data_IF_697518875463
#
_entry.id   IF_697518875463
#
_cell.length_a   1.000
_cell.length_b   1.000
_cell.length_c   1.000
_cell.angle_alpha   90.00
_cell.angle_beta   90.00
_cell.angle_gamma   90.00
#
_symmetry.space_group_name_H-M   'P 1'
#
loop_
_entity.id
_entity.type
_entity.pdbx_description
1 polymer ?
#
# COMPACT_ATOMS: atom_id res chain seq x y z
N UNK A 1 27.90 17.65 -5.43
CA UNK A 1 27.24 15.71 -4.99
C UNK A 1 25.93 15.32 -5.76
N UNK A 2 25.82 14.25 -6.66
CA UNK A 2 24.72 14.33 -7.87
C UNK A 2 23.55 14.27 -6.99
N UNK A 3 22.57 14.89 -7.12
CA UNK A 3 21.00 15.15 -6.58
C UNK A 3 20.50 13.49 -6.31
N UNK A 4 20.76 12.86 -7.38
CA UNK A 4 19.71 11.57 -6.64
C UNK A 4 20.68 10.67 -6.18
N UNK A 5 21.88 10.73 -6.14
CA UNK A 5 23.12 10.24 -4.86
C UNK A 5 22.69 10.72 -3.71
N UNK A 6 21.93 12.09 -3.62
CA UNK A 6 21.47 12.52 -2.00
C UNK A 6 20.35 12.34 -1.86
N UNK A 7 19.57 12.15 -3.01
CA UNK A 7 17.90 11.74 -2.69
C UNK A 7 18.08 10.16 -1.90
N UNK A 8 19.16 9.01 -2.26
CA UNK A 8 19.09 8.04 -2.00
C UNK A 8 19.64 8.13 -0.61
N UNK A 9 20.62 8.91 -0.47
CA UNK A 9 21.28 8.89 1.17
C UNK A 9 20.43 9.74 2.38
N UNK A 10 19.68 10.77 1.53
CA UNK A 10 18.94 11.34 2.44
C UNK A 10 17.93 10.28 3.15
N UNK A 11 17.07 9.16 2.38
CA UNK A 11 16.40 8.14 2.91
C UNK A 11 17.12 7.06 3.52
N UNK A 12 18.09 6.74 3.36
CA UNK A 12 19.01 5.63 4.11
C UNK A 12 19.43 6.42 5.34
N UNK A 13 19.66 7.65 6.00
CA UNK A 13 20.29 8.47 6.85
C UNK A 13 18.49 8.91 7.75
N UNK A 14 17.37 8.62 6.55
CA UNK A 14 16.40 9.01 7.18
C UNK A 14 16.11 10.72 7.75
N UNK A 15 16.67 11.13 6.77
CA UNK A 15 16.75 12.92 6.93
C UNK A 15 15.20 13.31 6.97
N UNK A 16 15.22 14.41 6.95
CA UNK A 16 13.70 14.99 7.30
C UNK A 16 13.63 15.45 5.86
N UNK A 17 12.34 15.29 5.86
CA UNK A 17 11.31 15.27 4.28
C UNK A 17 11.89 14.43 3.24
N UNK A 18 13.10 13.32 3.46
CA UNK A 18 13.11 11.99 2.68
C UNK A 18 11.70 11.44 2.96
N UNK A 19 11.60 10.27 1.79
CA UNK A 19 10.39 9.44 1.54
C UNK A 19 10.45 8.89 2.78
N UNK A 20 11.49 8.05 3.30
CA UNK A 20 11.56 6.52 4.49
C UNK A 20 11.45 8.02 5.61
N UNK A 21 11.53 8.62 6.07
CA UNK A 21 11.57 9.76 7.20
C UNK A 21 9.60 9.71 7.27
N UNK A 22 9.09 10.18 6.19
CA UNK A 22 7.64 10.61 5.96
C UNK A 22 7.03 9.04 6.62
N UNK A 23 7.54 8.43 5.59
CA UNK A 23 6.87 6.66 6.00
C UNK A 23 7.12 5.67 7.43
N UNK A 24 8.21 6.29 8.07
CA UNK A 24 8.68 5.63 9.34
C UNK A 24 8.31 6.80 10.57
N UNK A 25 8.80 8.37 10.75
CA UNK A 25 8.21 8.65 11.17
C UNK A 25 6.65 9.55 11.62
N UNK A 26 6.28 9.65 10.27
CA UNK A 26 5.25 10.82 10.44
C UNK A 26 4.21 9.88 10.19
N UNK A 27 4.22 8.19 9.86
CA UNK A 27 3.39 7.07 9.26
C UNK A 27 2.46 7.98 8.39
N UNK A 28 2.99 8.62 6.92
CA UNK A 28 2.45 8.67 6.25
C UNK A 28 3.21 8.56 4.62
N UNK A 29 2.29 8.27 3.60
CA UNK A 29 2.55 7.50 2.80
C UNK A 29 2.74 8.87 1.52
N UNK A 30 3.71 9.34 1.40
CA UNK A 30 4.26 10.79 0.42
C UNK A 30 4.37 10.30 -1.00
N UNK A 31 3.44 10.19 -2.21
CA UNK A 31 3.56 9.60 -3.38
C UNK A 31 4.64 10.01 -4.25
N UNK A 32 4.46 11.44 -3.91
CA UNK A 32 5.90 12.43 -4.75
C UNK A 32 7.32 12.30 -4.20
N UNK A 33 7.46 12.16 -3.19
CA UNK A 33 8.65 11.69 -2.87
C UNK A 33 8.98 10.03 -2.91
N UNK A 34 8.07 9.36 -2.61
CA UNK A 34 8.12 8.05 -3.27
C UNK A 34 8.58 8.12 -4.98
N UNK A 35 8.11 9.02 -5.57
CA UNK A 35 8.75 8.92 -7.01
C UNK A 35 9.98 9.61 -6.97
N UNK A 36 10.22 10.79 -6.60
CA UNK A 36 11.80 11.21 -6.54
C UNK A 36 12.69 10.01 -5.91
N UNK A 37 12.25 9.47 -5.04
CA UNK A 37 13.04 8.34 -4.53
C UNK A 37 13.16 6.82 -5.74
N UNK A 38 12.51 6.56 -6.35
CA UNK A 38 12.47 5.76 -7.61
C UNK A 38 13.42 6.34 -8.86
N UNK A 39 12.96 7.58 -9.01
CA UNK A 39 13.56 8.06 -10.25
C UNK A 39 15.50 7.97 -10.07
N UNK A 40 15.59 8.72 -8.90
CA UNK A 40 17.00 8.55 -7.92
C UNK A 40 17.59 7.31 -8.09
N UNK A 41 16.89 5.99 -8.18
CA UNK A 41 17.36 4.37 -8.32
C UNK A 41 17.45 4.73 -9.67
N UNK A 42 16.56 4.57 -10.91
CA UNK A 42 16.87 4.61 -11.87
C UNK A 42 18.03 5.28 -12.56
N UNK A 43 18.39 6.48 -12.11
CA UNK A 43 19.28 7.07 -12.54
C UNK A 43 20.68 6.57 -11.89
N UNK A 44 20.72 6.39 -10.61
CA UNK A 44 22.17 5.82 -9.98
C UNK A 44 22.12 4.49 -10.81
N UNK A 45 20.91 3.42 -11.40
CA UNK A 45 21.45 2.49 -12.08
C UNK A 45 21.99 2.85 -13.82
N UNK A 46 21.18 4.07 -14.24
CA UNK A 46 21.93 4.23 -15.41
C UNK A 46 23.82 4.83 -15.21
N UNK A 47 24.04 5.59 -14.25
CA UNK A 47 25.31 6.21 -13.87
C UNK A 47 26.28 4.42 -13.80
N UNK A 48 25.71 3.81 -13.07
CA UNK A 48 26.22 2.81 -12.87
C UNK A 48 26.62 1.66 -13.41
N UNK A 49 26.14 1.56 -14.82
CA UNK A 49 25.74 0.21 -15.70
C UNK A 49 27.02 0.16 -16.17
N UNK A 50 26.86 -1.17 -16.36
CA UNK A 50 28.57 -2.28 -16.76
C UNK A 50 29.43 -1.55 -15.55
N UNK A 51 29.56 -0.78 -14.65
CA UNK A 51 30.20 -0.83 -13.28
C UNK A 51 30.55 -1.84 -12.25
N UNK A 52 31.65 -1.83 -11.47
CA UNK A 52 31.50 -3.05 -10.58
C UNK A 52 30.57 -2.43 -9.77
N UNK A 53 29.77 -3.13 -8.74
CA UNK A 53 28.69 -2.60 -7.40
C UNK A 53 29.66 -2.40 -6.32
N UNK A 54 29.12 -0.75 -5.98
CA UNK A 54 29.33 -0.02 -5.30
C UNK A 54 29.04 -0.93 -3.32
N UNK A 55 29.69 -0.68 -2.92
CA UNK A 55 29.43 -1.57 -1.53
C UNK A 55 28.70 -0.65 -0.95
N UNK A 56 28.86 0.50 -0.85
CA UNK A 56 28.07 1.82 0.06
C UNK A 56 26.85 1.82 -0.73
N UNK A 57 26.63 2.18 -1.84
CA UNK A 57 25.48 2.33 -2.78
C UNK A 57 24.57 1.10 -2.33
N UNK A 58 24.90 -0.76 -2.67
CA UNK A 58 24.37 -1.12 -2.47
C UNK A 58 24.13 -1.55 -1.13
N UNK A 59 24.41 -1.21 -0.12
CA UNK A 59 23.75 -1.65 1.38
C UNK A 59 23.13 0.06 1.68
N UNK A 60 22.74 1.12 1.01
CA UNK A 60 22.09 2.39 0.99
C UNK A 60 20.80 1.56 -0.08
N UNK A 61 21.09 1.13 -0.98
CA UNK A 61 19.62 0.97 -1.38
C UNK A 61 19.02 -0.35 -1.04
N UNK A 62 19.49 -1.46 -0.64
CA UNK A 62 18.66 -2.72 -0.01
C UNK A 62 18.59 -2.44 0.87
N UNK A 63 19.49 -1.46 2.14
CA UNK A 63 18.41 -0.88 3.08
C UNK A 63 17.01 -0.34 2.93
N UNK A 64 17.39 0.64 2.49
CA UNK A 64 15.76 1.74 2.22
C UNK A 64 15.19 0.57 1.25
N UNK A 65 15.30 -0.19 0.64
CA UNK A 65 13.92 -1.15 -0.04
C UNK A 65 13.63 -2.10 1.22
N UNK A 66 14.29 -2.41 1.98
CA UNK A 66 13.59 -3.35 2.68
C UNK A 66 13.13 -2.46 4.00
N UNK A 67 13.15 -1.28 4.29
CA UNK A 67 12.44 -0.79 5.40
C UNK A 67 11.18 -0.25 4.88
N UNK A 68 11.17 0.31 3.76
CA UNK A 68 10.35 0.31 2.42
C UNK A 68 8.98 -0.62 2.99
N UNK A 69 9.30 -1.96 2.56
CA UNK A 69 8.80 -3.32 2.41
C UNK A 69 8.44 -3.47 4.08
N UNK A 70 8.89 -3.48 4.96
CA UNK A 70 8.48 -3.47 6.02
C UNK A 70 7.18 -2.44 6.91
N UNK A 71 7.48 -1.36 6.59
CA UNK A 71 6.30 -0.80 6.84
C UNK A 71 5.11 -1.02 5.86
N UNK A 72 5.45 -1.16 4.95
CA UNK A 72 3.84 -1.37 3.94
C UNK A 72 3.60 -2.77 4.41
N UNK A 73 4.06 -3.89 5.25
CA UNK A 73 3.65 -4.74 5.72
C UNK A 73 3.17 -4.56 6.86
N UNK A 74 3.79 -3.93 7.60
CA UNK A 74 2.77 -3.40 9.40
C UNK A 74 1.46 -3.16 9.23
N UNK A 75 1.16 -1.83 7.98
CA UNK A 75 0.54 -1.75 7.43
C UNK A 75 -1.15 -2.72 7.66
N UNK A 76 -0.69 -4.13 7.37
CA UNK A 76 -1.44 -5.26 7.21
C UNK A 76 -1.46 -6.09 8.42
N UNK A 77 -0.74 -5.77 9.63
CA UNK A 77 -0.87 -6.22 10.77
C UNK A 77 -1.85 -5.93 11.84
N UNK A 78 -3.06 -6.83 12.46
CA UNK A 78 -4.24 -7.17 13.08
C UNK A 78 -4.01 -6.17 14.56
N UNK A 79 -2.50 -5.69 14.69
CA UNK A 79 -2.22 -5.24 15.84
C UNK A 79 -1.69 -4.03 15.97
N UNK A 80 -1.68 -3.46 14.35
CA UNK A 80 -0.73 -1.86 14.09
C UNK A 80 -1.42 -1.28 15.17
N UNK A 81 -0.99 -0.23 15.97
CA UNK A 81 -0.88 0.85 16.51
C UNK A 81 -0.46 2.27 15.42
N UNK A 82 0.21 1.71 14.79
CA UNK A 82 0.68 2.76 13.67
C UNK A 82 0.20 3.02 12.33
N UNK A 83 -0.86 2.96 12.06
CA UNK A 83 -1.95 3.43 10.48
C UNK A 83 -1.04 4.49 9.77
N UNK A 84 -0.64 4.00 9.01
CA UNK A 84 0.07 4.71 7.36
C UNK A 84 -1.23 5.77 6.99
N UNK A 85 -0.61 7.10 7.15
CA UNK A 85 -2.10 7.97 6.17
C UNK A 85 -1.61 7.71 4.95
N UNK A 86 -2.34 8.61 3.91
CA UNK A 86 -2.71 8.09 2.30
C UNK A 86 -2.26 7.09 2.30
N UNK A 87 -1.91 5.43 2.73
CA UNK A 87 -1.22 4.64 1.78
C UNK A 87 -1.97 4.24 0.40
N UNK A 88 -1.78 3.36 -0.40
CA UNK A 88 -1.75 3.88 -1.35
C UNK A 88 -2.58 1.93 -1.88
N UNK A 89 -3.73 2.01 -1.20
CA UNK A 89 -4.51 0.14 -1.21
C UNK A 89 -4.46 -0.21 -2.56
N UNK A 90 -5.47 0.63 -3.30
CA UNK A 90 -5.42 0.80 -4.90
C UNK A 90 -4.40 0.03 -5.78
N UNK A 91 -2.99 0.83 -5.11
CA UNK A 91 -2.18 0.44 -6.24
C UNK A 91 -0.93 0.01 -5.80
N UNK A 92 -0.47 -0.43 -4.13
CA UNK A 92 0.27 -0.43 -3.66
C UNK A 92 1.25 -1.77 -4.42
N UNK A 93 0.79 -2.71 -5.34
CA UNK A 93 1.18 -3.35 -6.23
C UNK A 93 2.10 -2.59 -7.07
N UNK A 94 1.32 -1.83 -8.13
CA UNK A 94 2.43 -0.94 -8.93
C UNK A 94 3.70 -0.04 -8.37
N UNK A 95 3.42 0.19 -6.87
CA UNK A 95 4.41 0.70 -6.20
C UNK A 95 5.59 -0.20 -5.92
N UNK A 96 5.16 -1.34 -5.22
CA UNK A 96 6.18 -2.63 -4.67
C UNK A 96 6.90 -3.12 -6.46
N UNK A 97 6.42 -3.25 -7.48
CA UNK A 97 7.02 -3.66 -8.33
C UNK A 97 7.41 -2.61 -9.64
N UNK A 98 7.56 -1.68 -9.21
CA UNK A 98 8.52 -0.55 -9.35
C UNK A 98 10.27 -0.78 -8.33
N UNK A 99 9.28 -0.12 -7.08
CA UNK A 99 10.64 -0.61 -6.42
C UNK A 99 11.66 -1.85 -6.66
N UNK A 100 11.16 -2.43 -6.58
CA UNK A 100 11.54 -4.30 -7.42
C UNK A 100 12.39 -4.01 -8.32
N UNK A 101 12.06 -3.58 -9.13
CA UNK A 101 12.34 -3.26 -10.40
C UNK A 101 13.48 -2.65 -10.52
N UNK A 102 13.67 -1.21 -10.26
CA UNK A 102 14.92 -0.57 -9.82
C UNK A 102 15.99 -1.05 -9.20
N UNK A 103 15.39 -1.86 -7.78
CA UNK A 103 16.42 -2.51 -6.71
C UNK A 103 17.17 -3.83 -8.17
N UNK A 104 16.29 -4.64 -8.42
CA UNK A 104 17.40 -5.18 -9.30
C UNK A 104 17.40 -5.01 -10.35
N UNK A 105 17.13 -3.87 -11.46
CA UNK A 105 18.20 -3.17 -12.37
C UNK A 105 19.50 -3.02 -11.43
N UNK A 106 19.77 -2.12 -10.06
CA UNK A 106 20.56 -2.35 -9.57
C UNK A 106 21.94 -3.42 -9.77
N UNK A 107 21.35 -4.31 -9.15
CA UNK A 107 22.19 -5.28 -8.55
C UNK A 107 22.47 -6.39 -10.02
N UNK A 108 21.49 -5.94 -10.84
CA UNK A 108 21.57 -7.13 -11.82
C UNK A 108 22.37 -6.30 -13.17
N UNK A 109 22.72 -4.96 -13.22
CA UNK A 109 23.08 -4.10 -14.20
C UNK A 109 21.66 -4.20 -15.42
N UNK A 110 20.42 -3.77 -15.34
CA UNK A 110 20.15 -3.59 -16.64
C UNK A 110 18.71 -1.88 -16.38
N UNK A 111 18.27 -1.78 -17.27
CA UNK A 111 17.79 -0.23 -17.26
C UNK A 111 16.17 -1.25 -16.83
N UNK A 112 15.58 -0.35 -16.32
CA UNK A 112 14.27 -0.53 -15.69
C UNK A 112 13.24 -0.21 -17.12
N UNK A 113 12.50 -0.91 -17.68
CA UNK A 113 11.22 -0.18 -19.02
C UNK A 113 10.48 -0.34 -18.20
N UNK A 114 10.17 1.24 -18.19
CA UNK A 114 8.68 2.27 -17.49
C UNK A 114 7.48 1.39 -18.52
N UNK A 115 7.07 1.06 -20.22
CA UNK A 115 6.65 0.84 -20.70
C UNK A 115 5.48 -0.18 -19.92
N UNK A 116 6.63 -1.10 -19.15
CA UNK A 116 6.19 -2.33 -19.28
C UNK A 116 5.32 -2.64 -17.67
N UNK A 117 5.01 -1.09 -17.46
CA UNK A 117 4.36 -1.22 -16.18
C UNK A 117 2.54 -0.14 -16.80
N UNK A 118 2.86 -0.33 -18.14
CA UNK A 118 1.41 0.60 -17.79
C UNK A 118 0.56 1.80 -17.67
N UNK A 119 1.81 2.90 -17.84
CA UNK A 119 1.51 3.88 -17.71
C UNK A 119 1.92 4.80 -16.47
N UNK A 120 1.59 6.29 -16.47
CA UNK A 120 1.25 7.09 -15.08
C UNK A 120 0.54 6.48 -13.92
N UNK A 121 1.62 6.23 -12.86
CA UNK A 121 1.01 5.90 -11.65
C UNK A 121 0.92 6.67 -10.55
N UNK A 122 1.59 8.10 -10.41
CA UNK A 122 1.10 9.61 -9.71
C UNK A 122 0.10 9.72 -9.58
N UNK A 123 -0.75 9.87 -11.09
CA UNK A 123 -2.06 10.46 -10.80
C UNK A 123 -3.16 9.80 -9.80
N UNK A 124 -3.71 10.53 -9.28
CA UNK A 124 -4.95 10.82 -8.20
C UNK A 124 -5.76 9.59 -9.18
N UNK A 125 -6.27 8.32 -8.37
CA UNK A 125 -7.26 7.55 -9.31
C UNK A 125 -8.69 9.01 -9.64
N UNK A 126 -8.59 9.40 -10.76
CA UNK A 126 -10.43 9.40 -10.85
C UNK A 126 -11.06 8.65 -10.87
N UNK A 127 -12.75 8.70 -10.80
CA UNK A 127 -13.48 7.67 -9.63
C UNK A 127 -13.24 6.46 -9.74
N UNK A 128 -12.47 5.93 -8.65
CA UNK A 128 -11.90 4.46 -8.65
C UNK A 128 -12.93 3.90 -7.43
N UNK A 129 -13.15 2.60 -8.48
CA UNK A 129 -13.79 1.19 -7.59
C UNK A 129 -12.83 0.99 -6.73
N UNK A 130 -12.56 1.32 -5.29
CA UNK A 130 -11.78 0.53 -4.57
C UNK A 130 -12.24 -0.63 -4.08
N UNK A 131 -11.65 -2.02 -4.48
CA UNK A 131 -11.53 -3.14 -4.03
C UNK A 131 -11.11 -3.64 -2.74
N UNK A 132 -11.84 -3.39 -1.51
CA UNK A 132 -11.76 -3.77 -0.20
C UNK A 132 -11.88 -5.16 -0.58
N UNK A 133 -10.90 -5.80 -0.29
CA UNK A 133 -11.02 -7.68 0.00
C UNK A 133 -10.73 -7.54 0.86
N UNK A 134 -11.48 -8.64 1.96
CA UNK A 134 -11.36 -9.36 3.28
C UNK A 134 -10.85 -10.95 3.23
N UNK A 135 -9.85 -11.26 2.99
CA UNK A 135 -9.86 -12.65 3.48
C UNK A 135 -9.78 -13.13 4.29
N UNK A 136 -10.42 -14.19 5.21
CA UNK A 136 -10.11 -14.41 6.62
C UNK A 136 -10.85 -15.55 6.85
N UNK A 137 -10.23 -16.83 6.96
CA UNK A 137 -10.53 -18.26 7.19
C UNK A 137 -12.34 -18.25 6.94
N UNK A 138 -12.27 -18.88 5.48
CA UNK A 138 -13.91 -18.97 5.16
C UNK A 138 -15.10 -17.66 4.55
N UNK A 139 -14.35 -16.42 5.04
CA UNK A 139 -15.39 -14.60 5.37
C UNK A 139 -14.29 -14.44 3.98
N UNK A 140 -15.04 -14.30 2.79
CA UNK A 140 -14.39 -13.47 1.79
C UNK A 140 -15.80 -12.34 1.52
N UNK A 141 -15.32 -10.87 1.76
CA UNK A 141 -16.71 -10.03 1.80
C UNK A 141 -15.25 -8.98 0.86
N UNK A 142 -16.18 -8.70 -0.20
CA UNK A 142 -15.79 -7.37 -1.25
C UNK A 142 -16.49 -6.12 -1.06
N UNK A 143 -15.95 -5.49 -1.33
CA UNK A 143 -16.54 -3.91 -1.33
C UNK A 143 -16.02 -3.16 -2.11
N UNK A 144 -16.91 -2.33 -2.71
CA UNK A 144 -16.35 -0.69 -4.33
C UNK A 144 -16.61 0.06 -3.60
N UNK A 145 -15.45 0.99 -3.30
CA UNK A 145 -15.40 2.89 -2.81
C UNK A 145 -15.33 3.14 -4.11
N UNK A 146 -16.44 4.30 -4.06
CA UNK A 146 -16.71 5.20 -5.27
C UNK A 146 -16.40 6.71 -4.68
N UNK A 147 -15.38 7.44 -5.20
CA UNK A 147 -15.33 9.13 -4.91
C UNK A 147 -15.97 10.23 -5.64
N UNK A 148 -16.53 10.55 -4.68
CA UNK A 148 -17.95 11.98 -4.89
C UNK A 148 -17.16 13.09 -5.39
N UNK A 149 -17.62 13.99 -6.01
CA UNK A 149 -17.81 15.11 -6.37
C UNK A 149 -16.96 16.42 -5.09
N UNK A 150 -17.24 15.83 -4.43
CA UNK A 150 -16.56 16.79 -2.78
C UNK A 150 -15.44 15.86 -2.32
N UNK A 151 -14.68 15.10 -2.87
CA UNK A 151 -13.71 14.16 -2.56
C UNK A 151 -14.09 13.20 -1.64
N UNK A 152 -15.62 12.79 -0.84
CA UNK A 152 -15.51 11.85 -0.02
C UNK A 152 -15.80 10.87 -0.68
N UNK A 153 -15.45 9.55 -0.20
CA UNK A 153 -15.87 8.40 -0.40
C UNK A 153 -17.06 7.98 0.01
N UNK A 154 -17.93 7.16 -0.57
CA UNK A 154 -18.65 6.06 -0.64
C UNK A 154 -18.38 4.45 -0.66
N UNK A 155 -18.28 3.81 0.16
CA UNK A 155 -17.77 1.79 0.11
C UNK A 155 -19.23 1.42 0.40
N UNK A 156 -19.91 0.80 -0.67
CA UNK A 156 -20.73 -0.71 -0.94
C UNK A 156 -20.34 -1.57 -0.83
N UNK A 157 -21.06 -2.01 -0.21
CA UNK A 157 -20.63 -4.10 -0.17
C UNK A 157 -20.96 -4.63 -1.69
N UNK A 158 -20.48 -5.03 -2.23
CA UNK A 158 -20.55 -6.32 -3.55
C UNK A 158 -20.33 -7.79 -3.20
N UNK A 159 -21.80 -8.34 -2.99
CA UNK A 159 -22.04 -9.76 -2.64
C UNK A 159 -22.36 -10.51 -4.06
N UNK A 160 -22.48 -9.75 -5.45
CA UNK A 160 -23.17 -9.94 -6.63
C UNK A 160 -22.37 -10.73 -7.28
N UNK A 161 -20.93 -10.91 -7.41
CA UNK A 161 -20.08 -11.95 -8.47
C UNK A 161 -19.58 -13.31 -7.91
N UNK A 162 -20.18 -13.46 -7.03
CA UNK A 162 -19.43 -15.15 -6.23
C UNK A 162 -20.46 -15.96 -6.27
N UNK A 163 -20.97 -16.25 -7.39
CA UNK A 163 -21.99 -17.24 -7.79
C UNK A 163 -21.18 -18.66 -8.39
N UNK A 164 -19.83 -18.59 -7.96
CA UNK A 164 -19.00 -20.08 -8.30
C UNK A 164 -18.59 -19.95 -7.37
N UNK A 165 -18.14 -19.65 -6.35
CA UNK A 165 -17.55 -20.27 -4.74
C UNK A 165 -18.82 -21.27 -4.33
N UNK A 166 -18.81 -22.56 -4.64
CA UNK A 166 -19.72 -23.46 -4.01
C UNK A 166 -19.11 -24.08 -2.59
N UNK A 167 -19.99 -24.45 -1.51
CA UNK A 167 -19.75 -25.10 -0.09
C UNK A 167 -18.55 -24.35 0.70
N UNK A 168 -19.08 -23.15 1.31
CA UNK A 168 -19.09 -23.43 2.98
C UNK A 168 -20.46 -23.03 3.48
N UNK A 169 -21.13 -24.02 4.19
CA UNK A 169 -22.31 -23.74 5.16
C UNK A 169 -21.70 -22.54 6.19
N UNK A 170 -21.49 -21.87 5.93
CA UNK A 170 -21.97 -20.80 7.48
C UNK A 170 -22.76 -19.74 6.76
N UNK A 171 -23.23 -18.89 7.53
CA UNK A 171 -24.80 -18.35 7.66
C UNK A 171 -24.71 -17.00 6.86
N UNK A 172 -24.80 -17.18 5.28
CA UNK A 172 -25.29 -16.02 4.15
C UNK A 172 -26.44 -15.13 4.57
N UNK A 173 -26.63 -14.87 6.32
CA UNK A 173 -27.86 -14.55 6.25
C UNK A 173 -27.52 -12.65 7.13
N UNK A 174 -26.65 -12.61 7.34
CA UNK A 174 -26.80 -11.11 8.50
C UNK A 174 -26.31 -10.26 7.64
N UNK A 175 -25.51 -10.22 6.24
CA UNK A 175 -24.71 -9.31 5.79
C UNK A 175 -25.66 -8.31 5.16
N UNK A 176 -26.79 -7.97 4.67
CA UNK A 176 -27.39 -7.61 3.33
C UNK A 176 -27.92 -5.57 3.97
N UNK A 177 -27.12 -5.20 3.17
CA UNK A 177 -27.20 -3.23 2.83
C UNK A 177 -26.44 -2.63 2.29
N UNK A 178 -26.68 -1.72 1.61
CA UNK A 178 -25.57 -0.40 1.09
C UNK A 178 -25.50 0.01 2.40
N UNK A 179 -23.81 0.17 2.84
CA UNK A 179 -23.22 0.87 3.96
C UNK A 179 -22.69 2.19 2.88
N UNK A 180 -22.97 3.12 3.62
CA UNK A 180 -22.19 4.50 3.00
C UNK A 180 -21.15 4.90 4.06
N UNK A 181 -19.81 4.72 4.26
CA UNK A 181 -18.92 5.69 4.96
C UNK A 181 -18.07 6.60 4.01
N UNK A 182 -18.62 8.20 4.67
CA UNK A 182 -18.32 9.42 4.16
C UNK A 182 -16.87 8.81 4.73
N UNK A 183 -15.61 9.46 3.85
CA UNK A 183 -14.30 9.34 4.21
C UNK A 183 -13.15 10.41 3.54
N UNK A 184 -12.20 10.92 3.79
CA UNK A 184 -11.94 12.17 3.05
C UNK A 184 -11.22 12.35 2.06
N UNK A 185 -10.59 10.48 2.20
CA UNK A 185 -9.59 9.92 1.13
C UNK A 185 -10.02 8.07 1.00
N UNK A 186 -9.39 7.74 0.13
CA UNK A 186 -9.09 6.41 0.43
C UNK A 186 -8.82 5.24 1.19
N UNK A 187 -7.32 6.18 1.68
CA UNK A 187 -6.97 5.06 3.14
C UNK A 187 -8.27 5.32 4.03
N UNK A 188 -8.93 6.24 4.04
CA UNK A 188 -9.80 6.63 5.26
C UNK A 188 -10.44 5.43 4.80
N UNK A 189 -11.22 5.55 3.40
CA UNK A 189 -12.48 4.58 3.18
C UNK A 189 -12.14 3.03 3.56
N UNK A 190 -11.25 2.95 2.76
CA UNK A 190 -10.68 1.77 3.91
C UNK A 190 -10.57 1.00 4.66
N UNK A 191 -9.69 2.20 5.64
CA UNK A 191 -9.58 1.97 6.84
C UNK A 191 -11.21 1.80 7.90
N UNK A 192 -12.42 2.56 7.68
CA UNK A 192 -13.09 2.44 8.33
C UNK A 192 -13.98 1.20 7.54
N UNK A 193 -13.68 0.79 6.66
CA UNK A 193 -14.71 -0.65 6.33
C UNK A 193 -13.69 -1.52 6.75
N UNK A 194 -12.13 -1.65 7.17
CA UNK A 194 -11.84 -2.82 7.84
C UNK A 194 -12.19 -2.42 9.07
N UNK A 195 -12.01 -1.50 9.88
CA UNK A 195 -12.87 -1.49 11.28
C UNK A 195 -14.48 -1.87 11.39
N UNK A 196 -15.33 -1.55 10.22
CA UNK A 196 -16.41 -2.00 10.51
C UNK A 196 -16.54 -3.67 9.85
N UNK A 197 -16.02 -4.20 9.20
CA UNK A 197 -15.66 -5.71 9.06
C UNK A 197 -15.27 -6.38 10.46
N UNK A 198 -14.36 -5.63 10.96
CA UNK A 198 -13.28 -6.85 12.46
C UNK A 198 -14.42 -6.62 13.46
N UNK A 199 -15.74 -5.13 13.17
CA UNK A 199 -16.08 -5.14 14.42
C UNK A 199 -17.23 -5.99 14.41
N UNK A 200 -18.15 -6.32 12.80
CA UNK A 200 -19.17 -7.07 12.62
C UNK A 200 -19.07 -8.54 12.41
N UNK A 201 -17.75 -8.82 11.82
CA UNK A 201 -17.50 -10.32 11.26
C UNK A 201 -16.30 -10.68 12.13
N UNK A 202 -15.53 -10.46 12.64
CA UNK A 202 -14.39 -10.42 13.51
C UNK A 202 -15.13 -11.62 14.76
N UNK A 203 -14.27 -12.81 15.06
CA UNK A 203 -14.89 -13.70 15.86
C UNK A 203 -14.30 -13.26 17.25
N UNK A 204 -13.68 -11.98 17.42
CA UNK A 204 -13.52 -11.10 18.49
C UNK A 204 -14.18 -10.58 19.33
N UNK A 205 -15.43 -11.65 20.02
CA UNK A 205 -16.17 -11.44 21.22
C UNK A 205 -15.54 -12.60 21.85
N UNK A 206 -14.27 -12.43 22.36
CA UNK A 206 -13.25 -13.64 23.26
C UNK A 206 -13.43 -12.45 24.46
N UNK A 207 -14.41 -12.97 25.20
CA UNK A 207 -13.91 -13.09 26.68
C UNK A 207 -14.18 -11.67 27.91
N UNK A 208 -15.63 -10.85 27.20
CA UNK A 208 -15.39 -9.96 28.72
C UNK A 208 -17.49 -10.40 28.69
N UNK A 209 -17.69 -11.60 28.99
CA UNK A 209 -19.58 -11.48 29.09
C UNK A 209 -19.69 -12.85 30.16
N UNK A 210 -18.66 -13.64 30.05
CA UNK A 210 -18.96 -14.74 30.91
C UNK A 210 -18.35 -14.48 32.57
N UNK A 211 -19.17 -13.84 33.50
CA UNK A 211 -17.95 -13.76 34.80
C UNK A 211 -18.87 -12.45 35.37
N UNK A 212 -19.97 -12.87 35.70
CA UNK A 212 -20.77 -13.55 36.92
C UNK A 212 -21.86 -13.61 37.07
#
# INVERSE_FOLDING_TARGET
MNQHLQVLMDNFHGAENSFLYRLSEEAFFDADLFGEYYQSLKEIVRQTLGQPLDRELARAVSFTQAKILEHLLWEYADDDAFQIGNFPFGRLHAFIERLNAAVDGYFQGYLVDEQSFGGEWLTEPGPSVIHLDFLKQGLDIHAVGFKNKDGAYEVFLDEGEDKALADSRVSRKEARGRFIFPAPDASAAFRIFHEWVMKNYAPYSSAMGRRT
#
